data_IF_792686097272
#
_entry.id   IF_792686097272
#
_cell.length_a   1.000
_cell.length_b   1.000
_cell.length_c   1.000
_cell.angle_alpha   90.00
_cell.angle_beta   90.00
_cell.angle_gamma   90.00
#
_symmetry.space_group_name_H-M   'P 1'
#
loop_
_entity.id
_entity.type
_entity.pdbx_description
1 polymer ?
#
# COMPACT_ATOMS: atom_id res chain seq x y z
N UNK A 1 37.50 22.61 91.29
CA UNK A 1 36.52 22.12 90.96
C UNK A 1 36.54 22.16 89.14
N UNK A 2 37.17 21.01 88.46
CA UNK A 2 36.53 21.01 86.87
C UNK A 2 35.82 22.24 86.17
N UNK A 3 35.61 21.93 84.95
CA UNK A 3 36.24 20.95 84.02
C UNK A 3 36.46 22.04 82.66
N UNK A 4 37.43 21.64 81.52
CA UNK A 4 37.37 20.84 80.59
C UNK A 4 36.22 21.90 79.43
N UNK A 5 36.86 22.69 78.60
CA UNK A 5 36.81 22.82 77.35
C UNK A 5 37.75 22.37 75.96
N UNK A 6 37.32 20.91 75.16
CA UNK A 6 38.18 20.84 74.42
C UNK A 6 37.44 21.33 73.11
N UNK A 7 38.66 22.08 72.47
CA UNK A 7 38.11 22.42 70.81
C UNK A 7 37.89 20.89 70.50
N UNK A 8 36.44 20.57 69.81
CA UNK A 8 36.50 19.14 69.09
C UNK A 8 36.92 19.80 67.56
N UNK A 9 38.19 19.25 67.36
CA UNK A 9 38.71 19.05 66.56
C UNK A 9 37.92 18.07 65.19
N UNK A 10 36.91 18.46 64.76
CA UNK A 10 36.24 17.38 64.10
C UNK A 10 37.37 17.24 62.75
N UNK A 11 37.92 15.66 62.73
CA UNK A 11 38.82 14.92 62.06
C UNK A 11 38.38 15.33 60.24
N UNK A 12 38.85 16.11 59.72
CA UNK A 12 38.26 16.10 58.22
C UNK A 12 39.32 15.08 57.81
N UNK A 13 40.10 14.66 58.24
CA UNK A 13 40.97 13.52 57.63
C UNK A 13 40.61 11.86 57.68
N UNK A 14 39.45 11.87 58.35
CA UNK A 14 39.31 10.41 58.42
C UNK A 14 37.78 10.35 57.49
N UNK A 15 37.51 11.85 56.85
CA UNK A 15 36.52 11.86 55.92
C UNK A 15 37.26 11.20 54.05
N UNK A 16 37.91 11.72 53.76
CA UNK A 16 39.34 11.85 52.70
C UNK A 16 39.07 10.40 52.36
N UNK A 17 39.70 8.97 53.32
CA UNK A 17 39.20 7.95 52.91
C UNK A 17 37.58 7.28 52.93
N UNK A 18 37.11 7.34 53.40
CA UNK A 18 35.29 7.13 52.67
C UNK A 18 35.12 7.92 51.59
N UNK A 19 35.60 9.07 51.39
CA UNK A 19 34.98 9.76 50.02
C UNK A 19 35.58 9.20 49.12
N UNK A 20 36.37 8.67 49.28
CA UNK A 20 37.89 8.04 48.33
C UNK A 20 36.81 6.21 47.91
N UNK A 21 36.45 5.57 48.34
CA UNK A 21 35.80 4.54 48.47
C UNK A 21 34.09 4.92 47.69
N UNK A 22 33.67 6.14 48.34
CA UNK A 22 32.33 6.15 47.74
C UNK A 22 32.35 6.65 46.38
N UNK A 23 32.78 7.11 45.87
CA UNK A 23 33.66 7.62 44.66
C UNK A 23 33.96 6.63 43.70
N UNK A 24 34.97 5.92 44.15
CA UNK A 24 35.60 4.36 43.07
C UNK A 24 34.52 3.09 43.30
N UNK A 25 33.44 3.29 44.26
CA UNK A 25 32.02 2.83 43.83
C UNK A 25 31.07 2.89 43.14
N UNK A 26 31.16 4.58 42.81
CA UNK A 26 30.08 5.17 42.31
C UNK A 26 30.81 5.19 40.74
N UNK A 27 31.74 5.41 40.42
CA UNK A 27 32.68 4.80 38.71
C UNK A 27 32.49 3.57 38.36
N UNK A 28 32.33 2.71 39.72
CA UNK A 28 32.04 1.12 39.33
C UNK A 28 31.14 1.02 38.90
N UNK A 29 29.82 1.43 39.47
CA UNK A 29 28.30 1.74 38.88
C UNK A 29 28.03 2.23 37.79
N UNK A 30 28.73 3.68 37.92
CA UNK A 30 28.54 4.55 36.47
C UNK A 30 29.00 3.66 35.21
N UNK A 31 30.12 3.07 35.22
CA UNK A 31 30.18 2.34 34.33
C UNK A 31 29.53 1.18 33.93
N UNK A 32 28.88 0.21 34.77
CA UNK A 32 28.26 -0.69 34.91
C UNK A 32 26.74 -0.58 34.09
N UNK A 33 26.62 0.64 34.54
CA UNK A 33 25.23 1.49 33.48
C UNK A 33 25.50 1.69 32.32
N UNK A 34 26.72 2.11 32.13
CA UNK A 34 26.84 2.83 30.66
C UNK A 34 27.39 1.23 29.77
N UNK A 35 27.82 0.30 30.53
CA UNK A 35 27.95 -1.08 29.58
C UNK A 35 27.05 -1.76 29.55
N UNK A 36 25.67 -1.52 30.61
CA UNK A 36 24.52 -1.97 29.88
C UNK A 36 23.41 -1.01 29.22
N UNK A 37 23.26 -0.04 28.63
CA UNK A 37 23.12 0.60 27.39
C UNK A 37 23.61 0.38 26.21
N UNK A 38 24.90 0.51 26.04
CA UNK A 38 25.72 0.13 24.71
C UNK A 38 25.29 -1.27 24.48
N UNK A 39 24.85 -2.23 25.62
CA UNK A 39 24.51 -3.80 24.93
C UNK A 39 23.19 -3.69 24.55
N UNK A 40 22.34 -2.97 25.54
CA UNK A 40 20.86 -3.15 25.14
C UNK A 40 20.43 -2.01 23.53
N UNK A 41 21.45 -1.07 23.73
CA UNK A 41 21.47 -0.10 22.52
C UNK A 41 21.90 -0.69 21.38
N UNK A 42 22.95 -1.78 21.12
CA UNK A 42 23.41 -3.07 20.17
C UNK A 42 22.17 -3.78 19.80
N UNK A 43 21.63 -4.16 20.67
CA UNK A 43 21.14 -5.31 20.64
C UNK A 43 19.05 -4.52 19.78
N UNK A 44 18.86 -3.22 20.11
CA UNK A 44 18.24 -2.62 19.71
C UNK A 44 18.18 -1.71 18.85
N UNK A 45 19.45 -1.08 18.03
CA UNK A 45 19.84 -1.70 16.75
C UNK A 45 19.72 -2.68 16.06
N UNK A 46 20.29 -3.91 16.17
CA UNK A 46 19.87 -4.96 15.68
C UNK A 46 18.91 -5.55 15.26
N UNK A 47 17.63 -5.12 16.45
CA UNK A 47 16.75 -5.32 16.17
C UNK A 47 15.77 -4.64 15.31
N UNK A 48 15.96 -3.48 15.05
CA UNK A 48 15.46 -2.71 14.00
C UNK A 48 15.55 -2.91 12.55
N UNK A 49 17.47 -3.41 12.58
CA UNK A 49 17.71 -3.54 11.15
C UNK A 49 17.01 -4.60 10.68
N UNK A 50 16.94 -5.88 11.72
CA UNK A 50 16.17 -7.15 10.88
C UNK A 50 14.26 -7.02 11.12
N UNK A 51 14.03 -5.78 11.26
CA UNK A 51 12.57 -5.61 11.31
C UNK A 51 12.80 -4.62 9.79
N UNK A 52 13.54 -3.76 9.87
CA UNK A 52 13.70 -3.23 7.95
C UNK A 52 13.25 -4.16 6.94
N UNK A 53 14.69 -5.30 7.58
CA UNK A 53 14.66 -6.28 6.39
C UNK A 53 13.10 -7.18 5.74
N UNK A 54 12.64 -7.75 7.63
CA UNK A 54 11.63 -8.19 7.62
C UNK A 54 10.64 -7.46 6.86
N UNK A 55 10.53 -6.15 7.09
CA UNK A 55 9.00 -5.49 6.37
C UNK A 55 8.77 -5.46 5.11
N UNK A 56 10.56 -5.00 4.26
CA UNK A 56 10.59 -5.05 3.12
C UNK A 56 10.34 -6.10 2.35
N UNK A 57 10.92 -7.28 2.49
CA UNK A 57 10.76 -8.58 1.88
C UNK A 57 9.30 -8.76 1.90
N UNK A 58 8.67 -8.84 3.23
CA UNK A 58 7.27 -9.45 2.98
C UNK A 58 6.19 -8.07 2.06
N UNK A 59 6.76 -7.03 2.05
CA UNK A 59 5.68 -6.19 1.60
C UNK A 59 6.14 -6.63 -0.04
N UNK A 60 7.58 -6.61 -0.09
CA UNK A 60 8.21 -6.98 -1.99
C UNK A 60 7.33 -8.38 -2.18
N UNK A 61 7.25 -9.26 -1.37
CA UNK A 61 6.95 -10.58 -1.77
C UNK A 61 5.44 -11.14 -1.79
N UNK A 62 5.08 -9.88 -1.46
CA UNK A 62 3.10 -9.69 -1.17
C UNK A 62 2.54 -9.36 -2.46
N UNK A 63 3.28 -9.04 -3.21
CA UNK A 63 2.72 -8.29 -4.49
C UNK A 63 3.06 -9.07 -5.58
N UNK A 64 3.48 -10.62 -5.45
CA UNK A 64 3.75 -11.86 -6.34
C UNK A 64 2.47 -12.81 -5.56
N UNK A 65 1.60 -12.33 -4.84
CA UNK A 65 0.36 -12.89 -4.46
C UNK A 65 -0.80 -12.53 -4.94
N UNK A 66 -1.66 -13.23 -4.82
CA UNK A 66 -1.70 -14.50 -5.05
C UNK A 66 -1.46 -15.44 -6.05
N UNK A 67 -1.42 -15.06 -7.01
CA UNK A 67 -0.99 -15.76 -8.11
C UNK A 67 0.12 -16.30 -8.45
N UNK A 68 1.93 -16.25 -7.64
CA UNK A 68 2.70 -16.67 -7.61
C UNK A 68 3.03 -16.86 -6.01
N UNK A 69 3.13 -17.88 -5.27
CA UNK A 69 3.33 -17.92 -3.94
C UNK A 69 4.89 -18.38 -4.18
N UNK A 70 5.34 -18.99 -5.22
CA UNK A 70 7.05 -18.91 -5.05
C UNK A 70 7.69 -17.99 -5.84
N UNK A 71 7.14 -17.32 -6.67
CA UNK A 71 7.76 -16.05 -6.75
C UNK A 71 7.67 -14.79 -5.53
N UNK A 72 6.51 -14.63 -4.92
CA UNK A 72 6.48 -14.67 -3.37
C UNK A 72 8.10 -14.39 -2.57
N UNK A 73 7.99 -15.93 -2.31
CA UNK A 73 9.29 -16.21 -1.72
C UNK A 73 10.53 -15.64 -2.48
N UNK A 74 10.79 -15.92 -3.73
CA UNK A 74 11.89 -15.81 -4.62
C UNK A 74 12.07 -13.87 -4.14
N UNK A 75 10.89 -12.98 -4.39
CA UNK A 75 11.09 -11.45 -4.60
C UNK A 75 11.13 -11.15 -3.35
N UNK A 76 11.17 -11.86 -1.32
CA UNK A 76 11.00 -11.47 -0.38
C UNK A 76 12.64 -12.33 -0.10
N UNK A 77 12.91 -13.06 -0.59
CA UNK A 77 14.66 -13.30 -0.38
C UNK A 77 15.71 -12.33 -1.34
N UNK A 78 15.28 -11.85 -2.45
CA UNK A 78 16.07 -10.74 -3.13
C UNK A 78 15.85 -9.56 -2.53
N UNK A 79 14.65 -8.68 -2.33
CA UNK A 79 14.89 -7.71 -1.26
C UNK A 79 14.98 -7.56 -0.03
N UNK A 80 15.66 -8.83 0.78
CA UNK A 80 15.82 -8.85 1.59
C UNK A 80 17.53 -8.45 2.23
N UNK A 81 18.10 -9.45 0.71
CA UNK A 81 19.47 -9.46 0.29
C UNK A 81 19.75 -7.82 -0.14
N UNK A 82 18.73 -7.24 -0.72
CA UNK A 82 19.64 -5.85 -1.26
C UNK A 82 19.00 -4.53 0.16
N UNK A 83 18.36 -5.09 1.26
CA UNK A 83 18.60 -4.59 2.99
C UNK A 83 19.71 -5.08 3.55
N UNK A 84 20.83 -5.94 2.71
CA UNK A 84 22.50 -6.60 3.94
C UNK A 84 21.43 -7.37 4.45
N UNK A 85 20.08 -8.24 4.82
CA UNK A 85 19.66 -9.01 5.51
C UNK A 85 19.76 -10.38 4.52
N UNK A 86 20.14 -11.68 5.38
CA UNK A 86 20.52 -12.97 5.15
C UNK A 86 19.10 -13.64 5.36
N UNK A 87 17.69 -14.18 4.58
CA UNK A 87 16.71 -15.30 4.57
C UNK A 87 16.72 -15.84 3.82
N UNK A 88 16.29 -17.14 4.07
CA UNK A 88 16.20 -18.59 3.19
C UNK A 88 14.66 -18.99 2.88
N UNK A 89 14.30 -19.82 2.34
CA UNK A 89 12.75 -19.92 1.80
C UNK A 89 11.85 -20.43 3.26
N UNK A 90 12.77 -21.23 4.30
CA UNK A 90 12.13 -21.56 5.80
C UNK A 90 12.16 -20.39 6.45
N UNK A 91 12.55 -19.90 6.31
CA UNK A 91 12.15 -17.76 7.01
C UNK A 91 10.75 -17.12 6.58
N UNK A 92 10.29 -17.76 5.25
CA UNK A 92 8.84 -17.26 4.39
C UNK A 92 8.07 -18.21 4.54
N UNK A 93 7.13 -17.58 4.97
CA UNK A 93 5.52 -18.70 5.16
C UNK A 93 4.92 -17.97 4.09
N UNK A 94 3.84 -18.80 3.47
CA UNK A 94 2.51 -17.96 2.44
C UNK A 94 1.26 -18.52 3.17
N UNK A 95 0.67 -17.66 3.69
CA UNK A 95 -0.97 -18.02 4.62
C UNK A 95 -1.82 -17.52 3.44
N UNK A 96 -2.89 -17.94 4.59
CA UNK A 96 -4.18 -17.45 3.76
C UNK A 96 -5.57 -16.42 4.74
N UNK A 97 -5.41 -15.20 4.75
CA UNK A 97 -6.19 -14.55 5.45
C UNK A 97 -7.64 -13.91 5.23
N UNK A 98 -7.93 -13.54 4.00
CA UNK A 98 -9.03 -13.31 3.65
C UNK A 98 -9.11 -13.97 1.97
N UNK A 99 -8.13 -14.21 1.31
CA UNK A 99 -8.35 -15.16 0.18
C UNK A 99 -7.14 -16.21 0.34
N UNK A 100 -7.11 -17.02 -0.66
CA UNK A 100 -5.77 -17.88 -0.67
C UNK A 100 -5.00 -17.33 -1.10
N UNK A 101 -3.95 -17.59 -0.63
CA UNK A 101 -2.27 -17.22 -0.82
C UNK A 101 -2.33 -15.88 -0.88
N UNK A 102 -3.01 -15.15 0.31
CA UNK A 102 -2.80 -13.80 -0.50
C UNK A 102 -1.87 -13.24 1.01
N UNK A 103 -1.19 -14.20 1.99
CA UNK A 103 -0.70 -13.24 3.04
C UNK A 103 0.91 -13.98 2.92
N UNK A 104 1.64 -13.22 3.28
CA UNK A 104 3.07 -13.68 3.55
C UNK A 104 3.97 -13.67 4.41
N UNK A 105 4.64 -14.29 5.66
CA UNK A 105 4.87 -13.71 6.54
C UNK A 105 6.69 -13.87 6.38
N UNK A 106 7.56 -13.10 7.16
CA UNK A 106 9.25 -13.29 6.85
C UNK A 106 9.61 -12.96 8.69
N UNK A 107 10.56 -14.06 8.66
CA UNK A 107 10.83 -13.78 9.88
C UNK A 107 12.66 -13.88 10.04
N UNK A 108 13.28 -12.97 9.35
CA UNK A 108 14.70 -12.67 9.91
C UNK A 108 15.22 -12.78 11.23
N UNK A 109 16.45 -13.85 11.16
CA UNK A 109 17.20 -14.00 12.32
C UNK A 109 18.64 -13.43 12.56
N UNK A 110 18.76 -12.75 13.55
CA UNK A 110 20.94 -12.83 13.80
C UNK A 110 20.89 -14.09 14.92
N UNK A 111 21.14 -15.02 14.93
CA UNK A 111 21.59 -16.13 15.40
C UNK A 111 22.74 -15.55 16.48
N UNK A 112 23.67 -14.85 16.61
CA UNK A 112 25.03 -15.01 17.32
C UNK A 112 25.24 -13.00 17.12
N UNK A 113 23.61 -12.06 17.82
CA UNK A 113 24.20 -10.73 17.71
C UNK A 113 24.94 -10.57 19.04
N UNK A 114 26.45 -9.83 18.57
CA UNK A 114 27.21 -9.51 19.72
C UNK A 114 26.82 -8.70 20.81
N UNK A 115 27.07 -8.82 22.06
CA UNK A 115 27.05 -7.88 23.43
C UNK A 115 28.50 -7.58 23.14
N UNK A 116 28.46 -6.42 23.91
CA UNK A 116 30.01 -6.01 24.35
C UNK A 116 30.76 -5.94 25.59
N UNK A 117 30.05 -5.67 26.52
CA UNK A 117 29.95 -5.71 27.62
C UNK A 117 29.81 -7.20 28.72
N UNK A 118 28.62 -7.38 28.76
CA UNK A 118 28.23 -8.74 28.95
C UNK A 118 28.94 -10.12 28.71
N UNK A 119 29.99 -10.13 27.75
CA UNK A 119 31.14 -11.22 27.16
C UNK A 119 31.83 -11.29 29.01
N UNK A 120 31.94 -9.71 29.77
CA UNK A 120 32.68 -10.10 30.88
C UNK A 120 32.35 -11.10 31.86
N UNK A 121 30.51 -11.26 31.30
CA UNK A 121 29.79 -12.16 32.52
C UNK A 121 30.07 -13.93 31.44
N UNK A 122 30.75 -13.77 30.73
CA UNK A 122 30.55 -14.90 29.86
C UNK A 122 29.57 -15.50 28.79
N UNK A 123 28.69 -14.44 28.68
CA UNK A 123 27.76 -13.94 27.40
C UNK A 123 27.94 -12.60 26.16
N UNK A 124 28.34 -13.84 25.21
CA UNK A 124 29.12 -13.45 24.58
C UNK A 124 28.25 -12.66 23.14
N UNK A 125 27.18 -13.39 22.93
CA UNK A 125 26.05 -12.69 21.90
C UNK A 125 24.60 -13.54 22.22
N UNK A 126 23.85 -13.28 21.43
CA UNK A 126 22.45 -13.15 21.82
C UNK A 126 21.89 -13.57 20.12
N UNK A 127 20.43 -14.39 20.22
CA UNK A 127 19.72 -15.02 19.59
C UNK A 127 18.67 -13.66 19.27
N UNK A 128 18.48 -13.00 18.03
CA UNK A 128 17.51 -11.67 17.59
C UNK A 128 16.69 -12.03 16.66
N UNK A 129 15.29 -11.85 16.39
CA UNK A 129 14.56 -12.24 15.56
C UNK A 129 13.80 -11.28 15.37
N UNK A 130 13.03 -10.81 13.94
CA UNK A 130 12.12 -9.56 13.69
C UNK A 130 11.50 -10.74 12.83
N UNK A 131 9.78 -10.21 12.85
CA UNK A 131 9.12 -11.01 11.74
C UNK A 131 7.98 -9.39 11.31
N UNK A 132 7.63 -10.03 10.12
CA UNK A 132 6.74 -8.92 9.46
C UNK A 132 5.63 -10.04 8.70
N UNK A 133 4.61 -9.28 8.68
CA UNK A 133 3.07 -9.99 7.49
C UNK A 133 3.08 -9.06 7.08
N UNK A 134 2.99 -9.27 5.63
CA UNK A 134 1.59 -8.42 4.44
C UNK A 134 0.86 -9.58 4.49
N UNK A 135 0.03 -8.75 3.95
CA UNK A 135 -0.99 -8.92 3.10
C UNK A 135 -1.21 -8.43 1.86
N UNK A 136 -1.99 -9.23 0.42
CA UNK A 136 -2.30 -8.08 -0.66
C UNK A 136 -3.96 -8.57 -0.73
N UNK A 137 -4.82 -7.32 -0.57
CA UNK A 137 -5.98 -7.24 -0.82
C UNK A 137 -6.59 -6.22 -1.74
N UNK A 138 -7.91 -6.53 -1.84
CA UNK A 138 -9.01 -5.37 -2.75
C UNK A 138 -9.37 -4.68 -1.81
N UNK A 139 -9.50 -3.35 -2.09
CA UNK A 139 -10.67 -2.34 -1.09
C UNK A 139 -11.68 -2.84 -1.57
N UNK A 140 -12.34 -2.70 -0.33
CA UNK A 140 -14.09 -2.89 -0.11
C UNK A 140 -14.45 -1.58 -0.67
N UNK A 141 -13.98 -0.80 -0.71
CA UNK A 141 -14.81 0.64 -0.79
C UNK A 141 -13.52 1.69 -1.40
N UNK A 142 -14.23 2.40 -2.71
CA UNK A 142 -13.28 3.09 -3.38
C UNK A 142 -14.00 4.39 -3.20
N UNK A 143 -13.22 5.60 -3.42
CA UNK A 143 -13.45 7.40 -3.60
C UNK A 143 -12.66 7.77 -5.14
N UNK A 144 -13.34 8.28 -5.34
CA UNK A 144 -12.81 8.88 -6.79
C UNK A 144 -12.97 8.18 -8.26
N UNK A 145 -13.89 7.13 -7.90
CA UNK A 145 -14.37 6.39 -9.25
C UNK A 145 -15.14 7.35 -10.30
N UNK A 146 -14.26 6.99 -11.33
CA UNK A 146 -15.38 7.92 -12.62
C UNK A 146 -16.62 7.31 -12.80
N UNK A 147 -17.47 8.38 -13.46
CA UNK A 147 -19.12 7.76 -13.98
C UNK A 147 -19.11 6.70 -14.93
N UNK A 148 -17.95 6.19 -14.93
CA UNK A 148 -18.29 4.66 -15.94
C UNK A 148 -18.49 3.57 -15.53
N UNK A 149 -19.10 2.88 -15.75
CA UNK A 149 -19.42 1.12 -16.07
C UNK A 149 -18.76 0.09 -16.76
N UNK A 150 -18.02 -0.32 -16.99
CA UNK A 150 -18.21 -1.52 -17.81
C UNK A 150 -19.09 -3.30 -17.10
N UNK A 151 -19.83 -4.02 -17.92
CA UNK A 151 -20.27 -5.12 -17.83
C UNK A 151 -18.69 -6.41 -17.32
N UNK A 152 -19.30 -6.86 -16.28
CA UNK A 152 -18.09 -8.14 -16.18
C UNK A 152 -17.41 -8.93 -17.54
N UNK A 153 -18.35 -9.11 -18.10
CA UNK A 153 -18.54 -10.03 -19.16
C UNK A 153 -17.45 -9.41 -20.48
N UNK A 154 -17.59 -7.78 -20.41
CA UNK A 154 -16.84 -6.95 -21.58
C UNK A 154 -16.03 -6.58 -21.00
N UNK A 155 -15.09 -7.19 -19.63
CA UNK A 155 -13.76 -6.95 -19.48
C UNK A 155 -12.41 -7.50 -19.36
N UNK A 156 -11.63 -7.08 -20.17
CA UNK A 156 -10.12 -7.50 -20.74
C UNK A 156 -9.09 -7.14 -20.61
N UNK A 157 -8.08 -7.33 -19.51
CA UNK A 157 -7.39 -6.12 -19.13
C UNK A 157 -6.40 -5.86 -20.15
N UNK A 158 -5.51 -4.81 -20.73
CA UNK A 158 -3.95 -4.90 -21.58
C UNK A 158 -4.68 -4.36 -23.26
N UNK A 159 -6.08 -4.64 -23.00
CA UNK A 159 -6.86 -4.69 -24.30
C UNK A 159 -7.70 -2.98 -24.36
N UNK A 160 -7.32 -2.23 -25.64
CA UNK A 160 -7.61 -0.54 -26.11
C UNK A 160 -9.11 -0.92 -26.06
N UNK A 161 -9.77 -0.06 -25.14
CA UNK A 161 -11.38 0.14 -25.28
C UNK A 161 -11.68 1.47 -25.26
N UNK A 162 -13.27 1.74 -26.51
CA UNK A 162 -13.54 2.58 -26.56
C UNK A 162 -14.77 2.77 -25.70
N UNK A 163 -14.31 2.71 -24.40
CA UNK A 163 -15.00 2.99 -23.10
C UNK A 163 -16.59 4.18 -23.40
N UNK A 164 -16.12 5.26 -24.32
CA UNK A 164 -17.62 6.09 -24.75
C UNK A 164 -17.20 5.97 -26.18
N UNK A 165 -18.56 5.12 -26.62
CA UNK A 165 -18.50 5.23 -27.91
C UNK A 165 -19.54 6.37 -28.79
N UNK A 166 -19.31 6.75 -30.24
CA UNK A 166 -20.23 7.76 -30.65
C UNK A 166 -21.71 7.15 -31.05
N UNK A 167 -22.95 7.63 -30.99
CA UNK A 167 -23.78 7.27 -31.32
C UNK A 167 -23.98 6.94 -32.57
N UNK A 168 -24.97 5.91 -32.79
CA UNK A 168 -25.00 4.90 -34.29
C UNK A 168 -25.16 3.62 -34.15
N UNK A 169 -25.25 2.83 -35.40
CA UNK A 169 -25.35 1.80 -35.19
C UNK A 169 -24.23 1.42 -35.39
N UNK A 170 -23.28 0.04 -34.86
CA UNK A 170 -22.14 -0.52 -34.48
C UNK A 170 -21.14 0.10 -33.31
N UNK A 171 -21.98 0.76 -32.32
CA UNK A 171 -21.39 1.56 -31.07
C UNK A 171 -21.18 0.25 -29.90
N UNK A 172 -20.52 0.60 -29.22
CA UNK A 172 -20.52 -0.28 -28.07
C UNK A 172 -21.25 0.26 -27.11
N UNK A 173 -22.76 0.71 -27.55
CA UNK A 173 -23.58 0.63 -26.75
C UNK A 173 -24.85 -0.53 -26.45
N UNK A 174 -25.51 -1.24 -25.71
CA UNK A 174 -26.86 -1.95 -25.93
C UNK A 174 -27.56 -1.04 -25.28
N UNK A 175 -28.41 -0.93 -26.56
CA UNK A 175 -30.00 -0.13 -26.35
C UNK A 175 -29.80 0.75 -25.72
N UNK A 176 -28.82 1.81 -25.78
CA UNK A 176 -28.86 3.16 -25.28
C UNK A 176 -28.45 3.75 -24.07
N UNK A 177 -27.74 2.46 -23.52
CA UNK A 177 -27.04 2.21 -22.29
C UNK A 177 -25.45 2.84 -22.67
N UNK A 178 -24.82 3.76 -22.15
CA UNK A 178 -23.85 4.48 -22.85
C UNK A 178 -22.39 4.28 -22.15
N UNK A 179 -22.90 3.36 -21.05
CA UNK A 179 -21.69 3.28 -20.03
C UNK A 179 -21.66 4.00 -19.05
N UNK A 180 -22.21 5.46 -18.80
CA UNK A 180 -22.87 5.95 -18.21
C UNK A 180 -23.25 5.95 -16.47
N UNK A 181 -22.63 6.45 -15.76
CA UNK A 181 -23.11 5.96 -14.37
C UNK A 181 -23.60 7.07 -13.40
N UNK A 182 -24.56 7.07 -13.17
CA UNK A 182 -25.54 8.30 -11.83
C UNK A 182 -24.07 7.91 -10.47
N UNK A 183 -23.33 8.81 -10.71
CA UNK A 183 -22.54 8.83 -9.06
C UNK A 183 -22.90 9.60 -8.89
N UNK A 184 -23.05 10.38 -7.13
CA UNK A 184 -23.41 11.56 -6.45
C UNK A 184 -24.29 12.05 -6.66
N UNK A 185 -25.35 12.27 -5.64
CA UNK A 185 -26.56 13.37 -5.84
C UNK A 185 -27.40 12.65 -6.90
N UNK A 186 -27.66 13.97 -7.64
CA UNK A 186 -29.06 14.05 -8.13
C UNK A 186 -28.55 13.85 -9.92
N UNK A 187 -29.65 12.95 -10.99
CA UNK A 187 -29.52 12.83 -12.34
C UNK A 187 -28.38 14.17 -12.98
N UNK A 188 -27.83 14.06 -13.71
CA UNK A 188 -27.33 15.30 -14.98
C UNK A 188 -25.97 15.53 -15.20
N UNK A 189 -25.87 15.92 -16.45
CA UNK A 189 -24.78 16.39 -17.42
C UNK A 189 -23.91 17.03 -16.44
N UNK A 190 -23.79 17.99 -15.63
CA UNK A 190 -22.91 18.88 -14.60
C UNK A 190 -22.45 17.81 -13.75
N UNK A 191 -23.00 17.19 -12.78
CA UNK A 191 -22.16 16.43 -11.91
C UNK A 191 -21.87 14.83 -12.63
N UNK A 192 -22.66 14.48 -13.38
CA UNK A 192 -21.53 13.28 -14.21
C UNK A 192 -20.33 14.12 -14.86
N UNK A 193 -20.26 15.16 -15.44
CA UNK A 193 -18.75 16.25 -16.02
C UNK A 193 -17.73 16.04 -14.79
N UNK A 194 -18.67 16.44 -13.47
CA UNK A 194 -17.63 16.96 -12.61
C UNK A 194 -16.69 15.52 -11.66
N UNK A 195 -17.90 14.52 -11.80
CA UNK A 195 -17.33 13.08 -11.37
C UNK A 195 -16.45 12.77 -12.24
N UNK A 196 -16.26 13.08 -13.55
CA UNK A 196 -15.30 13.05 -14.20
C UNK A 196 -14.09 14.01 -14.56
N UNK A 197 -14.31 14.92 -14.13
CA UNK A 197 -12.90 16.01 -13.21
C UNK A 197 -11.91 15.17 -12.45
N UNK A 198 -12.93 15.36 -11.11
CA UNK A 198 -12.36 14.87 -9.95
C UNK A 198 -12.55 13.67 -9.55
N UNK A 199 -13.33 12.66 -10.21
CA UNK A 199 -13.72 11.59 -9.19
C UNK A 199 -15.16 11.92 -8.23
N UNK A 200 -15.67 10.80 -8.10
CA UNK A 200 -16.94 10.84 -7.04
C UNK A 200 -16.28 10.98 -5.85
N UNK A 201 -17.23 11.61 -5.01
CA UNK A 201 -16.89 12.05 -3.73
C UNK A 201 -17.23 11.10 -2.52
N UNK A 202 -18.11 10.51 -3.15
CA UNK A 202 -19.03 9.14 -2.28
C UNK A 202 -18.10 7.98 -2.30
N UNK A 203 -17.99 7.20 -1.31
CA UNK A 203 -17.34 5.92 -1.32
C UNK A 203 -18.33 5.26 -1.78
N UNK A 204 -17.62 4.22 -3.07
CA UNK A 204 -18.50 3.21 -3.13
C UNK A 204 -18.07 2.08 -3.00
N UNK A 205 -18.95 1.32 -2.72
CA UNK A 205 -18.38 -0.39 -2.16
C UNK A 205 -19.34 -1.74 -3.29
N UNK A 206 -18.34 -2.61 -3.43
CA UNK A 206 -18.45 -3.40 -3.80
C UNK A 206 -19.83 -4.66 -3.70
N UNK A 207 -20.71 -4.72 -4.35
CA UNK A 207 -21.91 -4.77 -4.02
C UNK A 207 -22.95 -4.08 -3.82
N UNK A 208 -22.56 -2.38 -3.89
CA UNK A 208 -23.64 -1.24 -4.13
C UNK A 208 -24.09 -1.42 -5.09
N UNK A 209 -25.57 -0.75 -5.69
CA UNK A 209 -26.23 -0.74 -6.54
C UNK A 209 -26.56 0.80 -7.10
N UNK A 210 -25.78 0.89 -7.88
CA UNK A 210 -25.65 2.48 -8.43
C UNK A 210 -26.51 2.75 -9.87
N UNK A 211 -27.30 3.61 -10.54
CA UNK A 211 -28.43 3.47 -11.60
C UNK A 211 -27.76 4.15 -12.77
N UNK A 212 -27.72 3.78 -14.06
CA UNK A 212 -26.97 4.20 -14.81
C UNK A 212 -27.93 5.81 -15.49
N UNK A 213 -26.91 6.66 -15.73
CA UNK A 213 -27.39 7.82 -15.91
C UNK A 213 -27.93 7.72 -17.67
N UNK A 214 -28.95 8.28 -17.86
CA UNK A 214 -29.67 8.56 -18.96
C UNK A 214 -29.09 9.64 -19.88
N UNK A 215 -28.81 9.00 -21.44
CA UNK A 215 -28.44 9.37 -22.77
C UNK A 215 -27.07 9.68 -22.93
N UNK A 216 -26.44 9.99 -23.74
CA UNK A 216 -25.42 9.77 -24.78
C UNK A 216 -24.01 10.68 -23.91
N UNK A 217 -24.33 11.13 -22.87
CA UNK A 217 -23.87 12.26 -21.91
C UNK A 217 -21.68 12.89 -22.42
N UNK A 218 -22.31 13.38 -24.08
CA UNK A 218 -21.10 13.71 -25.03
C UNK A 218 -20.68 14.41 -24.21
N UNK A 219 -20.96 15.24 -24.29
CA UNK A 219 -20.47 16.90 -23.79
C UNK A 219 -19.77 16.92 -22.88
N UNK A 220 -20.41 16.29 -21.69
CA UNK A 220 -19.84 16.47 -20.39
C UNK A 220 -18.64 15.07 -20.25
N UNK A 221 -18.82 14.01 -21.18
CA UNK A 221 -17.84 13.01 -21.60
C UNK A 221 -16.28 13.69 -21.76
N UNK A 222 -16.24 14.48 -23.19
CA UNK A 222 -15.05 15.05 -23.61
C UNK A 222 -15.06 16.65 -22.94
N UNK A 223 -15.60 16.69 -22.12
CA UNK A 223 -14.99 18.36 -21.45
C UNK A 223 -14.49 17.84 -20.36
N UNK A 224 -15.01 17.08 -19.44
CA UNK A 224 -14.58 16.42 -17.95
C UNK A 224 -13.28 15.66 -18.27
N UNK A 225 -13.20 14.53 -18.92
CA UNK A 225 -12.15 13.75 -19.36
C UNK A 225 -10.89 14.99 -19.70
N UNK A 226 -10.92 16.19 -20.53
CA UNK A 226 -9.98 16.97 -20.97
C UNK A 226 -9.73 18.30 -19.58
N UNK A 227 -10.34 18.36 -19.19
CA UNK A 227 -10.35 19.09 -17.60
C UNK A 227 -9.62 17.93 -16.25
N UNK A 228 -9.78 17.27 -16.58
CA UNK A 228 -9.17 16.43 -15.78
C UNK A 228 -7.26 16.44 -16.55
N UNK A 229 -7.46 15.70 -17.56
CA UNK A 229 -6.04 15.67 -18.25
C UNK A 229 -5.19 16.85 -17.95
N UNK A 230 -5.84 17.72 -18.49
CA UNK A 230 -5.43 19.61 -18.32
C UNK A 230 -4.94 19.68 -16.60
N UNK A 231 -6.00 19.04 -15.57
CA UNK A 231 -5.20 19.33 -14.35
C UNK A 231 -4.17 18.79 -13.42
N UNK A 232 -3.24 18.08 -14.30
CA UNK A 232 -2.22 17.42 -14.30
C UNK A 232 -0.60 18.16 -13.81
N UNK A 233 0.00 18.51 -13.15
CA UNK A 233 1.10 18.89 -12.93
C UNK A 233 1.98 19.56 -14.45
N UNK A 234 1.59 17.71 -15.28
CA UNK A 234 2.60 17.80 -16.51
C UNK A 234 1.47 18.09 -17.68
N UNK A 235 0.67 19.14 -17.66
CA UNK A 235 -0.63 19.44 -18.64
C UNK A 235 -0.66 18.53 -19.85
N UNK A 236 -1.25 17.73 -20.26
CA UNK A 236 -1.36 17.25 -22.16
C UNK A 236 -1.41 15.66 -21.78
N UNK A 237 -1.62 15.13 -23.06
CA UNK A 237 -2.04 13.66 -22.72
C UNK A 237 -0.69 12.83 -22.81
N UNK A 238 -0.03 12.17 -22.22
CA UNK A 238 1.04 11.25 -22.00
C UNK A 238 1.14 9.78 -23.04
N UNK A 239 1.75 9.49 -23.69
CA UNK A 239 1.91 8.08 -24.14
C UNK A 239 1.57 7.17 -23.16
N UNK A 240 0.74 6.17 -23.73
CA UNK A 240 0.76 5.04 -22.57
C UNK A 240 1.63 4.22 -22.32
N UNK A 241 2.86 4.15 -23.04
CA UNK A 241 3.97 3.37 -22.73
C UNK A 241 4.89 4.33 -21.73
N UNK A 242 5.11 5.58 -21.99
CA UNK A 242 5.66 6.12 -20.53
C UNK A 242 5.06 6.28 -19.54
N UNK A 243 3.46 5.65 -19.20
CA UNK A 243 3.06 6.01 -17.97
C UNK A 243 2.72 4.21 -17.05
N UNK A 244 2.86 3.58 -18.15
CA UNK A 244 3.29 2.24 -17.44
C UNK A 244 4.14 1.64 -17.78
N UNK A 245 4.62 0.07 -17.19
CA UNK A 245 5.02 -1.27 -17.86
C UNK A 245 4.83 -2.64 -17.88
N UNK A 246 5.38 -3.41 -18.62
CA UNK A 246 4.72 -4.86 -18.64
C UNK A 246 6.04 -5.11 -17.56
N UNK A 247 5.05 -6.44 -17.25
CA UNK A 247 6.20 -7.06 -15.99
C UNK A 247 6.21 -8.50 -16.43
N UNK A 248 5.59 -9.04 -17.62
CA UNK A 248 5.77 -10.39 -18.03
C UNK A 248 4.28 -11.03 -17.29
N UNK A 249 3.34 -10.11 -17.13
CA UNK A 249 2.11 -10.66 -16.24
C UNK A 249 1.24 -9.61 -17.04
N UNK A 250 1.50 -8.60 -17.29
CA UNK A 250 0.50 -7.66 -17.59
C UNK A 250 0.74 -6.33 -17.96
N UNK A 251 0.44 -5.00 -17.80
CA UNK A 251 0.66 -3.64 -17.61
C UNK A 251 0.26 -3.33 -16.62
N UNK A 252 1.33 -2.52 -15.89
CA UNK A 252 0.36 -2.16 -14.58
C UNK A 252 1.11 -0.28 -14.52
N UNK A 253 0.81 0.08 -13.69
CA UNK A 253 1.18 1.68 -13.51
C UNK A 253 2.54 1.72 -13.35
N UNK A 254 2.97 2.99 -13.63
CA UNK A 254 4.55 3.10 -13.91
C UNK A 254 4.86 4.61 -12.55
N UNK A 255 3.94 5.42 -12.91
CA UNK A 255 3.97 7.36 -12.46
C UNK A 255 2.02 7.02 -12.26
N UNK A 256 1.68 7.67 -11.56
CA UNK A 256 0.38 8.27 -11.44
C UNK A 256 0.49 9.82 -12.12
N UNK A 257 -1.09 9.38 -12.53
CA UNK A 257 -1.02 11.00 -13.69
C UNK A 257 -2.56 10.68 -14.28
N UNK A 258 -2.93 11.80 -14.41
CA UNK A 258 -4.47 12.12 -14.47
C UNK A 258 -5.41 11.86 -15.63
N UNK A 259 -4.31 11.28 -16.13
CA UNK A 259 -5.14 9.78 -17.08
C UNK A 259 -5.30 8.37 -16.48
N UNK A 260 -5.03 7.95 -15.40
CA UNK A 260 -5.09 6.93 -14.84
C UNK A 260 -6.64 7.10 -13.76
N UNK A 261 -7.81 6.66 -14.01
CA UNK A 261 -8.76 6.54 -13.52
C UNK A 261 -9.57 5.08 -13.25
N UNK A 262 -10.12 5.45 -12.08
CA UNK A 262 -11.39 4.45 -11.70
C UNK A 262 -12.27 4.07 -11.97
N UNK A 263 -12.39 2.97 -13.03
CA UNK A 263 -13.85 2.36 -13.50
C UNK A 263 -14.34 1.26 -12.51
N UNK A 264 -15.76 1.44 -12.69
CA UNK A 264 -16.86 0.30 -11.82
C UNK A 264 -16.87 -0.71 -12.63
N UNK A 265 -16.24 -2.00 -12.42
CA UNK A 265 -16.88 -3.34 -13.40
C UNK A 265 -18.08 -3.26 -12.40
N UNK A 266 -19.23 -3.67 -13.51
CA UNK A 266 -20.42 -3.68 -12.98
C UNK A 266 -21.53 -5.51 -13.58
N UNK A 267 -23.15 -5.16 -13.00
CA UNK A 267 -23.17 -6.77 -13.58
C UNK A 267 -24.25 -6.16 -14.59
N UNK A 268 -23.82 -7.23 -15.53
CA UNK A 268 -24.71 -6.77 -17.08
C UNK A 268 -26.13 -5.75 -16.69
N UNK A 269 -26.27 -4.47 -17.46
CA UNK A 269 -27.17 -3.87 -17.32
C UNK A 269 -28.62 -4.97 -18.11
N UNK A 270 -29.80 -4.76 -17.26
CA UNK A 270 -30.96 -5.77 -18.03
C UNK A 270 -31.47 -4.50 -18.89
N UNK A 271 -32.54 -5.16 -19.92
CA UNK A 271 -33.30 -4.87 -21.21
C UNK A 271 -33.27 -3.29 -21.70
N UNK A 272 -33.73 -2.31 -20.45
CA UNK A 272 -34.06 -1.34 -20.40
C UNK A 272 -33.08 0.07 -20.59
N UNK A 273 -33.59 0.99 -20.63
CA UNK A 273 -32.71 2.45 -21.07
C UNK A 273 -32.26 3.09 -20.20
N UNK A 274 -32.70 2.90 -18.67
CA UNK A 274 -32.10 2.91 -17.20
C UNK A 274 -32.33 2.27 -15.98
N UNK A 275 -31.24 1.45 -15.43
CA UNK A 275 -31.65 0.63 -15.16
C UNK A 275 -30.20 0.25 -13.92
N UNK A 276 -30.58 -0.03 -12.71
CA UNK A 276 -29.88 -0.27 -11.94
C UNK A 276 -28.52 -1.15 -11.90
N UNK A 277 -27.33 -1.10 -11.80
CA UNK A 277 -26.35 -2.22 -11.68
C UNK A 277 -25.21 -2.05 -10.43
N UNK A 278 -25.32 -3.75 -10.41
CA UNK A 278 -24.52 -3.86 -8.87
C UNK A 278 -23.04 -3.63 -9.18
N UNK A 279 -22.15 -3.24 -8.73
CA UNK A 279 -20.85 -2.76 -8.67
C UNK A 279 -20.32 -4.42 -8.29
N UNK A 280 -19.38 -4.86 -9.20
CA UNK A 280 -18.50 -6.10 -9.34
C UNK A 280 -17.12 -5.73 -8.55
N UNK A 281 -16.56 -4.48 -9.02
CA UNK A 281 -14.96 -4.49 -8.62
C UNK A 281 -14.66 -3.45 -9.09
N UNK A 282 -13.85 -2.84 -8.61
CA UNK A 282 -12.74 -1.77 -9.02
C UNK A 282 -11.52 -1.78 -10.04
N UNK A 283 -12.03 -1.12 -11.13
CA UNK A 283 -11.10 -1.63 -12.58
C UNK A 283 -10.20 -0.39 -12.52
N UNK A 284 -8.69 -0.30 -12.68
CA UNK A 284 -7.64 0.56 -13.06
C UNK A 284 -7.81 0.75 -14.81
N UNK A 285 -8.15 2.04 -15.20
CA UNK A 285 -8.65 2.36 -16.79
C UNK A 285 -7.28 3.73 -16.89
N UNK A 286 -6.66 3.54 -17.96
CA UNK A 286 -5.81 4.53 -18.33
C UNK A 286 -6.49 5.34 -19.38
N UNK A 287 -6.68 6.41 -19.23
CA UNK A 287 -7.16 7.00 -21.00
C UNK A 287 -6.02 7.02 -21.68
N UNK A 288 -6.12 7.09 -22.92
CA UNK A 288 -5.38 6.93 -23.86
C UNK A 288 -5.75 7.68 -24.89
N UNK A 289 -6.59 8.35 -25.19
CA UNK A 289 -7.35 9.29 -26.24
C UNK A 289 -8.79 9.80 -25.97
N UNK A 290 -9.16 10.90 -25.94
CA UNK A 290 -10.01 11.85 -26.13
C UNK A 290 -10.65 12.65 -27.37
N UNK A 291 -11.65 11.84 -28.07
CA UNK A 291 -11.99 12.48 -28.92
C UNK A 291 -13.39 13.28 -28.83
N UNK A 292 -13.85 13.82 -30.14
CA UNK A 292 -15.01 14.98 -30.09
C UNK A 292 -16.27 13.99 -29.56
N UNK A 293 -16.01 12.57 -29.89
CA UNK A 293 -17.40 11.86 -29.70
C UNK A 293 -17.06 10.57 -29.12
N UNK A 294 -15.41 10.33 -28.41
CA UNK A 294 -15.13 9.00 -28.16
C UNK A 294 -14.10 9.22 -26.80
N UNK A 295 -14.36 8.30 -25.90
CA UNK A 295 -12.96 8.23 -25.31
C UNK A 295 -12.15 6.68 -25.28
N UNK A 296 -11.14 6.63 -25.24
CA UNK A 296 -10.34 5.12 -25.30
C UNK A 296 -9.48 5.11 -24.23
N UNK A 297 -9.10 3.99 -23.95
CA UNK A 297 -8.26 3.68 -22.99
C UNK A 297 -8.33 2.21 -22.74
N UNK A 298 -6.84 1.82 -21.99
CA UNK A 298 -7.10 0.15 -21.65
C UNK A 298 -6.80 -0.09 -19.93
N UNK A 299 -7.23 -0.91 -19.99
CA UNK A 299 -7.54 -1.19 -18.62
C UNK A 299 -6.38 -1.87 -18.05
N UNK A 300 -5.87 -1.93 -17.00
CA UNK A 300 -4.88 -1.96 -16.43
C UNK A 300 -5.00 -3.26 -16.16
N UNK A 301 -3.70 -4.43 -15.67
CA UNK A 301 -4.21 -5.74 -15.11
C UNK A 301 -4.06 -5.37 -13.64
N UNK A 302 -3.14 -4.57 -12.95
CA UNK A 302 -3.12 -4.15 -11.84
C UNK A 302 -2.45 -2.91 -11.32
N UNK A 303 -3.17 -2.43 -10.04
CA UNK A 303 -2.82 -0.74 -9.89
C UNK A 303 -2.35 -1.19 -8.56
N UNK A 304 -1.14 -0.99 -7.58
CA UNK A 304 -0.78 -1.16 -6.70
C UNK A 304 -1.18 0.75 -6.07
N UNK A 305 -2.12 0.88 -4.71
CA UNK A 305 -2.77 1.89 -4.38
C UNK A 305 -2.10 2.14 -2.94
N UNK A 306 -1.80 3.49 -2.15
CA UNK A 306 -1.93 3.72 -1.43
C UNK A 306 -3.19 3.88 -0.88
N UNK A 307 -3.91 2.99 0.32
CA UNK A 307 -5.14 2.80 0.28
C UNK A 307 -4.95 2.68 1.93
N UNK A 308 -5.85 3.28 2.93
CA UNK A 308 -6.28 2.93 4.40
C UNK A 308 -7.88 2.60 4.72
N UNK A 309 -8.42 2.20 3.92
CA UNK A 309 -9.96 1.75 4.48
C UNK A 309 -9.92 0.52 4.23
N UNK A 310 -11.11 -0.18 4.38
CA UNK A 310 -11.38 -1.10 4.64
C UNK A 310 -11.07 -2.13 3.33
N UNK A 311 -10.49 -3.53 3.92
CA UNK A 311 -10.07 -4.42 2.41
C UNK A 311 -10.85 -5.69 2.24
N UNK A 312 -10.76 -6.42 1.15
CA UNK A 312 -11.34 -7.79 1.26
C UNK A 312 -10.86 -8.82 0.66
N UNK A 313 -11.01 -9.46 0.08
CA UNK A 313 -9.88 -10.86 -0.38
C UNK A 313 -9.63 -10.27 -1.94
N UNK A 314 -8.22 -10.65 -2.16
CA UNK A 314 -7.57 -10.35 -3.15
C UNK A 314 -8.48 -10.83 -4.47
N UNK A 315 -9.04 -10.05 -5.20
CA UNK A 315 -9.91 -10.36 -6.63
C UNK A 315 -9.02 -10.54 -7.41
N UNK A 316 -8.91 -11.42 -8.58
CA UNK A 316 -8.07 -11.76 -9.55
C UNK A 316 -7.90 -10.75 -10.72
N UNK A 317 -8.45 -9.36 -10.32
CA UNK A 317 -7.29 -8.52 -11.13
C UNK A 317 -7.81 -6.93 -10.12
N UNK A 318 -7.69 -6.19 -10.89
CA UNK A 318 -8.09 -4.69 -10.64
C UNK A 318 -7.37 -3.88 -9.45
N UNK A 319 -7.77 -3.53 -8.86
CA UNK A 319 -6.97 -2.74 -7.50
C UNK A 319 -6.38 -3.60 -6.55
N UNK A 320 -4.74 -3.55 -6.43
CA UNK A 320 -4.68 -3.91 -5.29
C UNK A 320 -4.14 -3.47 -4.13
N UNK A 321 -3.99 -3.62 -3.41
CA UNK A 321 -3.64 -2.78 -1.67
C UNK A 321 -2.40 -3.90 -1.06
N UNK A 322 -1.54 -3.44 -1.09
CA UNK A 322 -0.31 -4.04 -0.15
C UNK A 322 -0.46 -3.49 1.64
N UNK A 323 -0.46 -4.14 1.89
CA UNK A 323 -0.04 -3.55 3.57
C UNK A 323 0.60 -4.94 4.90
N UNK A 324 1.59 -3.95 5.86
CA UNK A 324 1.81 -4.69 6.49
C UNK A 324 1.14 -4.94 7.69
N UNK A 325 0.52 -6.10 8.20
CA UNK A 325 -0.73 -6.68 9.15
C UNK A 325 0.49 -6.68 10.58
N UNK A 326 -0.08 -6.85 11.68
CA UNK A 326 0.52 -7.75 12.76
C UNK A 326 0.12 -9.30 13.17
#
# INVERSE_FOLDING_TARGET
MRNENSPMETSLEDEKGTIAIIVALSLVALTMVTALVVDVGSLYQERRFLQTVADSAALAGAQELPESPDGARQRAIEYAAQHGGTITASDVEIGSTLASNDTITVTPFNPSAPLYFARVLGIDSVRIQARAKAIIASPEEYVGVVPWGIPEEDWEPGVEYVLKCPPGPGGCHAKGNFRALRLDGEPGAKEYQENLREGATTPYKVGDVVDTQTGNMRKPTEKGAKERVASDPNPGMQSFLSLVYWDGGGYRLRVLDSQFVMVLLVSPPGPGVSEPVEIRAFVPFMITHIGKHEVKGTFLHEALINYKGPITGVQPGGIRVVRLTE
#
